data_IF_979407369447
#
_entry.id   IF_979407369447
#
_cell.length_a   1.000
_cell.length_b   1.000
_cell.length_c   1.000
_cell.angle_alpha   90.00
_cell.angle_beta   90.00
_cell.angle_gamma   90.00
#
_symmetry.space_group_name_H-M   'P 1'
#
loop_
_entity.id
_entity.type
_entity.pdbx_description
1 polymer ?
#
# COMPACT_ATOMS: atom_id res chain seq x y z
N UNK A 1 6.41 -21.58 -16.66
CA UNK A 1 6.19 -22.90 -16.32
C UNK A 1 5.08 -23.16 -16.93
N UNK A 2 4.72 -24.26 -17.03
CA UNK A 2 4.09 -25.17 -18.43
C UNK A 2 2.23 -25.01 -17.94
N UNK A 3 2.19 -25.16 -16.57
CA UNK A 3 1.24 -25.62 -16.29
C UNK A 3 0.40 -24.26 -15.96
N UNK A 4 0.81 -23.25 -15.74
CA UNK A 4 0.44 -21.57 -15.57
C UNK A 4 -0.11 -21.56 -17.25
N UNK A 5 0.92 -21.83 -18.06
CA UNK A 5 0.21 -21.60 -19.19
C UNK A 5 -0.84 -22.11 -20.04
N UNK A 6 -0.86 -22.72 -19.53
CA UNK A 6 -2.25 -23.89 -19.82
C UNK A 6 -3.45 -23.33 -19.15
N UNK A 7 -3.45 -22.92 -17.35
CA UNK A 7 -4.24 -22.46 -16.97
C UNK A 7 -4.93 -21.28 -17.93
N UNK A 8 -4.19 -20.73 -18.49
CA UNK A 8 -4.34 -19.11 -18.93
C UNK A 8 -5.08 -19.74 -20.17
N UNK A 9 -5.58 -20.37 -20.86
CA UNK A 9 -5.90 -20.76 -21.54
C UNK A 9 -7.68 -20.05 -21.40
N UNK A 10 -8.64 -20.25 -20.17
CA UNK A 10 -9.31 -19.62 -20.08
C UNK A 10 -9.42 -18.06 -19.22
N UNK A 11 -8.40 -17.50 -19.33
CA UNK A 11 -8.17 -16.28 -19.04
C UNK A 11 -7.77 -15.81 -17.47
N UNK A 12 -8.05 -17.28 -16.92
CA UNK A 12 -7.76 -16.94 -15.55
C UNK A 12 -6.70 -16.28 -14.95
N UNK A 13 -5.39 -16.74 -15.71
CA UNK A 13 -3.82 -15.95 -15.80
C UNK A 13 -3.91 -14.52 -15.16
N UNK A 14 -4.93 -14.06 -16.84
CA UNK A 14 -4.90 -12.61 -16.58
C UNK A 14 -5.71 -11.86 -15.82
N UNK A 15 -7.21 -12.62 -15.12
CA UNK A 15 -7.74 -11.97 -14.10
C UNK A 15 -6.64 -11.99 -12.71
N UNK A 16 -6.44 -13.05 -12.39
CA UNK A 16 -5.60 -13.17 -11.35
C UNK A 16 -4.84 -11.91 -11.12
N UNK A 17 -3.81 -11.69 -12.46
CA UNK A 17 -3.27 -10.54 -12.45
C UNK A 17 -3.63 -9.22 -12.24
N UNK A 18 -4.77 -8.99 -12.84
CA UNK A 18 -5.89 -8.02 -12.52
C UNK A 18 -5.92 -7.42 -11.22
N UNK A 19 -6.38 -8.69 -10.31
CA UNK A 19 -7.53 -8.70 -8.97
C UNK A 19 -6.03 -8.47 -8.22
N UNK A 20 -4.78 -8.87 -8.61
CA UNK A 20 -3.72 -8.85 -7.74
C UNK A 20 -2.76 -6.85 -8.22
N UNK A 21 -2.86 -6.48 -8.90
CA UNK A 21 -2.75 -5.18 -9.53
C UNK A 21 -3.65 -4.33 -8.79
N UNK A 22 -5.01 -4.99 -8.72
CA UNK A 22 -5.71 -3.83 -7.63
C UNK A 22 -5.61 -3.67 -6.27
N UNK A 23 -5.17 -5.21 -5.68
CA UNK A 23 -4.73 -5.24 -4.46
C UNK A 23 -3.47 -4.99 -4.12
N UNK A 24 -2.27 -4.45 -5.35
CA UNK A 24 -1.59 -4.02 -5.01
C UNK A 24 -1.75 -2.23 -4.98
N UNK A 25 -2.36 -1.73 -5.88
CA UNK A 25 -2.89 -0.40 -5.75
C UNK A 25 -3.69 0.06 -4.67
N UNK A 26 -4.56 -0.93 -3.81
CA UNK A 26 -5.06 -0.08 -2.61
C UNK A 26 -4.18 -0.15 -1.34
N UNK A 27 -3.12 -1.28 -1.63
CA UNK A 27 -2.00 -1.67 -0.65
C UNK A 27 -1.20 -0.22 -0.55
N UNK A 28 -1.07 0.47 -1.74
CA UNK A 28 -0.17 1.29 -2.23
C UNK A 28 -0.66 2.56 -1.50
N UNK A 29 -2.11 3.18 -1.93
CA UNK A 29 -3.00 3.63 -1.46
C UNK A 29 -2.75 4.00 0.30
N UNK A 30 -3.32 2.72 0.78
CA UNK A 30 -3.09 2.49 2.49
C UNK A 30 -1.74 3.04 2.84
N UNK A 31 -0.83 2.68 2.20
CA UNK A 31 0.62 2.83 2.72
C UNK A 31 0.96 4.88 2.54
N UNK A 32 0.25 5.13 1.46
CA UNK A 32 0.68 7.32 1.22
C UNK A 32 -0.33 7.20 2.30
N UNK A 33 -1.42 6.64 3.34
CA UNK A 33 -2.03 7.25 3.70
C UNK A 33 -1.36 7.10 4.88
N UNK A 34 -0.83 6.13 5.62
CA UNK A 34 -0.34 5.98 6.62
C UNK A 34 1.21 6.48 6.59
N UNK A 35 1.57 7.06 5.77
CA UNK A 35 3.05 7.77 5.86
C UNK A 35 2.60 9.44 6.16
N UNK A 36 1.60 9.88 5.46
CA UNK A 36 0.90 10.58 5.62
C UNK A 36 0.37 11.07 7.36
N UNK A 37 -0.23 9.89 7.71
CA UNK A 37 -0.45 10.34 9.08
C UNK A 37 0.88 10.42 10.31
N UNK A 38 1.54 9.09 9.87
CA UNK A 38 2.93 9.65 10.27
C UNK A 38 3.46 10.67 10.71
N UNK A 39 3.89 11.18 9.60
CA UNK A 39 4.36 12.62 8.98
C UNK A 39 3.25 13.60 10.41
N UNK A 40 2.45 13.32 10.09
CA UNK A 40 1.25 14.53 10.96
C UNK A 40 1.59 14.29 12.48
N UNK A 41 1.93 12.89 13.07
CA UNK A 41 1.98 12.81 14.84
C UNK A 41 3.58 12.84 14.37
N UNK A 42 4.22 13.09 14.18
CA UNK A 42 5.98 13.70 13.93
C UNK A 42 5.51 15.53 14.39
N UNK A 43 4.84 15.89 13.42
CA UNK A 43 4.82 17.29 13.72
C UNK A 43 4.29 17.86 15.19
N UNK A 44 3.15 17.03 15.30
CA UNK A 44 2.54 17.32 16.78
C UNK A 44 3.64 16.50 17.55
N UNK A 45 4.43 15.66 17.89
CA UNK A 45 5.02 15.48 18.91
C UNK A 45 5.96 16.51 19.07
N UNK A 46 6.84 17.03 18.02
CA UNK A 46 7.88 17.62 17.92
C UNK A 46 7.41 19.29 18.89
N UNK A 47 5.92 19.41 18.45
CA UNK A 47 5.57 20.94 18.59
C UNK A 47 5.51 20.69 20.12
N UNK A 48 4.71 19.37 20.31
CA UNK A 48 4.61 19.14 22.43
C UNK A 48 5.91 18.89 22.92
N UNK A 49 7.21 18.43 22.43
CA UNK A 49 8.35 18.05 22.90
C UNK A 49 9.09 20.18 23.08
N UNK A 50 8.50 20.60 21.93
CA UNK A 50 8.95 22.21 22.03
C UNK A 50 8.42 23.47 23.42
N UNK A 51 6.89 22.68 23.40
CA UNK A 51 6.34 23.64 24.69
C UNK A 51 6.94 22.61 25.84
N UNK A 52 7.34 21.56 26.16
CA UNK A 52 7.58 21.01 27.23
C UNK A 52 9.18 21.85 27.60
N UNK A 53 9.57 21.85 26.54
CA UNK A 53 11.27 22.50 26.58
C UNK A 53 11.08 23.64 27.38
N UNK A 54 10.22 24.70 26.89
CA UNK A 54 10.04 25.59 26.97
C UNK A 54 9.54 26.14 28.38
#
# INVERSE_FOLDING_TARGET
>A
NLQITTIDADGVLFAAIQGLTALLKEGELENQALKADLVQLRVELNAMWAEIRN
#
